data_IF_142149658771
#
_entry.id   IF_142149658771
#
_cell.length_a   1.000
_cell.length_b   1.000
_cell.length_c   1.000
_cell.angle_alpha   90.00
_cell.angle_beta   90.00
_cell.angle_gamma   90.00
#
_symmetry.space_group_name_H-M   'P 1'
#
loop_
_entity.id
_entity.type
_entity.pdbx_description
1 polymer ?
#
# COMPACT_ATOMS: atom_id res chain seq x y z
N UNK A 1 -6.07 -8.15 -25.72
CA UNK A 1 -6.25 -8.91 -26.89
C UNK A 1 -7.80 -9.39 -26.83
N UNK A 2 -8.33 -9.06 -27.58
CA UNK A 2 -9.52 -9.59 -28.04
C UNK A 2 -9.84 -11.63 -28.07
N UNK A 3 -9.32 -11.62 -26.92
CA UNK A 3 -9.96 -13.49 -26.69
C UNK A 3 -11.58 -13.38 -26.09
N UNK A 4 -12.24 -14.15 -27.03
CA UNK A 4 -13.42 -14.10 -26.48
C UNK A 4 -14.12 -15.10 -25.55
N UNK A 5 -13.22 -16.09 -24.97
CA UNK A 5 -13.26 -17.28 -24.21
C UNK A 5 -13.11 -16.41 -22.61
N UNK A 6 -14.49 -17.06 -22.06
CA UNK A 6 -14.66 -16.71 -20.46
C UNK A 6 -14.70 -17.74 -19.65
N UNK A 7 -13.95 -17.63 -18.31
CA UNK A 7 -13.81 -19.14 -17.74
C UNK A 7 -14.47 -19.22 -16.48
N UNK A 8 -15.69 -19.69 -15.62
CA UNK A 8 -16.92 -19.32 -14.87
C UNK A 8 -16.61 -20.61 -13.69
N UNK A 9 -16.36 -20.55 -12.41
CA UNK A 9 -16.21 -21.18 -11.72
C UNK A 9 -16.91 -21.43 -10.81
N UNK A 10 -18.19 -22.59 -10.23
CA UNK A 10 -18.90 -22.17 -9.03
C UNK A 10 -18.83 -23.06 -8.64
N UNK A 11 -18.48 -23.36 -7.31
CA UNK A 11 -18.39 -24.35 -6.19
C UNK A 11 -16.63 -24.92 -6.01
N UNK A 12 -16.72 -25.26 -6.25
CA UNK A 12 -14.62 -25.96 -6.33
C UNK A 12 -14.46 -26.23 -7.44
N UNK A 13 -13.53 -25.44 -7.99
CA UNK A 13 -13.04 -26.13 -9.13
C UNK A 13 -11.70 -25.61 -9.94
N UNK A 14 -11.03 -26.48 -10.52
CA UNK A 14 -9.42 -25.80 -11.21
C UNK A 14 -9.59 -25.63 -12.75
N UNK A 15 -8.52 -24.81 -13.06
CA UNK A 15 -8.47 -24.32 -14.74
C UNK A 15 -7.19 -24.57 -14.85
N UNK A 16 -6.56 -24.95 -15.89
CA UNK A 16 -5.07 -25.30 -16.18
C UNK A 16 -4.06 -23.84 -16.48
N UNK A 17 -4.86 -22.40 -16.57
CA UNK A 17 -4.73 -21.28 -16.70
C UNK A 17 -4.29 -20.85 -18.40
N UNK A 18 -3.93 -20.09 -18.94
CA UNK A 18 -4.25 -19.53 -19.91
C UNK A 18 -4.43 -17.88 -20.43
N UNK A 19 -5.03 -17.61 -21.39
CA UNK A 19 -5.44 -16.03 -22.20
C UNK A 19 -7.01 -16.51 -21.42
N UNK A 20 -7.56 -15.58 -21.36
CA UNK A 20 -9.25 -14.99 -21.04
C UNK A 20 -9.37 -13.34 -21.34
N UNK A 21 -11.12 -13.67 -21.56
CA UNK A 21 -11.60 -12.51 -21.87
C UNK A 21 -11.88 -11.99 -20.56
N UNK A 22 -12.84 -12.81 -19.82
CA UNK A 22 -13.21 -12.72 -18.39
C UNK A 22 -12.97 -14.14 -17.95
N UNK A 23 -12.29 -13.55 -16.23
CA UNK A 23 -12.12 -14.80 -15.55
C UNK A 23 -13.51 -14.63 -14.18
N UNK A 24 -14.59 -15.94 -14.14
CA UNK A 24 -14.89 -15.25 -12.50
C UNK A 24 -14.96 -16.40 -11.69
N UNK A 25 -14.73 -16.10 -10.26
CA UNK A 25 -14.32 -17.47 -9.51
C UNK A 25 -15.92 -17.09 -8.43
N UNK A 26 -16.62 -18.06 -8.36
CA UNK A 26 -17.66 -18.29 -7.14
C UNK A 26 -17.86 -19.30 -6.32
N UNK A 27 -16.73 -19.59 -5.50
CA UNK A 27 -16.69 -20.62 -4.34
C UNK A 27 -15.03 -20.74 -4.27
N UNK A 28 -14.83 -21.80 -4.64
CA UNK A 28 -13.28 -22.08 -4.85
C UNK A 28 -12.22 -22.32 -6.20
N UNK A 29 -11.91 -21.50 -6.26
CA UNK A 29 -11.07 -21.90 -7.87
C UNK A 29 -9.74 -21.77 -7.82
N UNK A 30 -8.95 -22.82 -7.97
CA UNK A 30 -7.61 -23.19 -8.44
C UNK A 30 -7.34 -22.81 -10.04
N UNK A 31 -6.03 -22.29 -10.07
CA UNK A 31 -5.72 -21.94 -11.80
C UNK A 31 -4.19 -22.57 -11.72
N UNK A 32 -3.73 -23.54 -12.17
CA UNK A 32 -2.75 -24.39 -11.92
C UNK A 32 -1.55 -23.91 -12.43
N UNK A 33 -1.45 -23.05 -13.49
CA UNK A 33 -0.34 -21.56 -13.53
C UNK A 33 -0.82 -20.57 -14.02
N UNK A 34 0.10 -19.84 -15.25
CA UNK A 34 0.08 -18.69 -15.72
C UNK A 34 -1.53 -18.05 -16.04
N UNK A 35 -2.18 -17.03 -15.35
CA UNK A 35 -3.58 -16.68 -16.13
C UNK A 35 -2.98 -15.13 -16.21
N UNK A 36 -3.48 -14.78 -17.66
CA UNK A 36 -3.52 -13.71 -18.43
C UNK A 36 -5.13 -13.50 -18.60
N UNK A 37 -5.58 -12.24 -18.46
CA UNK A 37 -6.91 -11.89 -18.91
C UNK A 37 -7.70 -10.37 -18.87
N UNK A 38 -8.63 -10.11 -19.59
CA UNK A 38 -9.12 -8.01 -19.37
C UNK A 38 -9.71 -8.27 -18.02
N UNK A 39 -10.56 -9.20 -17.29
CA UNK A 39 -11.42 -9.12 -16.42
C UNK A 39 -11.21 -10.37 -15.06
N UNK A 40 -10.27 -10.53 -14.48
CA UNK A 40 -10.56 -11.52 -13.12
C UNK A 40 -11.76 -10.94 -12.06
N UNK A 41 -12.78 -11.85 -11.61
CA UNK A 41 -13.28 -11.54 -10.79
C UNK A 41 -13.44 -12.58 -9.13
N UNK A 42 -13.04 -12.59 -8.62
CA UNK A 42 -13.09 -13.59 -7.72
C UNK A 42 -14.41 -13.21 -6.06
N UNK A 43 -15.24 -13.68 -6.06
CA UNK A 43 -16.20 -13.58 -4.90
C UNK A 43 -16.37 -14.74 -4.33
N UNK A 44 -15.52 -15.46 -3.44
CA UNK A 44 -15.06 -16.43 -2.65
C UNK A 44 -13.12 -16.56 -2.54
N UNK A 45 -12.55 -17.81 -2.83
CA UNK A 45 -11.35 -17.90 -3.04
C UNK A 45 -11.00 -17.95 -4.19
N UNK A 46 -9.57 -17.60 -4.36
CA UNK A 46 -9.10 -18.02 -5.60
C UNK A 46 -7.69 -18.17 -5.44
N UNK A 47 -7.04 -19.27 -5.68
CA UNK A 47 -5.27 -19.32 -5.76
C UNK A 47 -5.04 -19.87 -7.28
N UNK A 48 -4.03 -18.74 -8.08
CA UNK A 48 -2.91 -18.82 -9.26
C UNK A 48 -1.42 -19.23 -8.96
N UNK A 49 -1.47 -20.64 -9.13
CA UNK A 49 -0.05 -20.98 -9.28
C UNK A 49 1.22 -20.41 -9.68
N UNK A 50 0.73 -19.51 -10.68
CA UNK A 50 1.81 -18.99 -11.67
C UNK A 50 1.71 -17.29 -11.72
N UNK A 51 2.36 -16.60 -12.77
CA UNK A 51 2.36 -15.10 -12.69
C UNK A 51 0.76 -14.66 -13.09
N UNK A 52 0.14 -13.74 -12.49
CA UNK A 52 -1.26 -13.25 -12.77
C UNK A 52 -0.86 -11.84 -13.84
N UNK A 53 -1.69 -11.57 -15.01
CA UNK A 53 -1.44 -10.80 -16.20
C UNK A 53 -3.01 -10.33 -16.12
N UNK A 54 -3.57 -9.17 -15.67
CA UNK A 54 -4.98 -8.60 -16.47
C UNK A 54 -4.79 -7.11 -16.12
N UNK A 55 -5.87 -6.74 -17.13
CA UNK A 55 -6.28 -5.33 -17.05
C UNK A 55 -6.74 -4.76 -16.24
N UNK A 56 -7.93 -5.97 -15.50
CA UNK A 56 -9.02 -5.22 -14.21
C UNK A 56 -8.59 -6.98 -13.46
N UNK A 57 -8.47 -6.63 -12.33
CA UNK A 57 -8.07 -7.74 -10.74
C UNK A 57 -9.07 -7.37 -10.18
N UNK A 58 -10.11 -7.86 -9.48
CA UNK A 58 -10.89 -7.39 -8.55
C UNK A 58 -11.27 -8.79 -7.47
N UNK A 59 -11.38 -8.64 -6.13
CA UNK A 59 -11.56 -9.48 -4.79
C UNK A 59 -12.47 -9.10 -4.45
N UNK A 60 -13.33 -9.29 -4.23
CA UNK A 60 -14.52 -9.56 -2.83
C UNK A 60 -14.28 -10.78 -1.80
N UNK A 61 -13.63 -11.46 -1.87
CA UNK A 61 -13.68 -12.74 -1.51
C UNK A 61 -11.67 -12.83 -0.64
N UNK A 62 -11.32 -13.91 -1.52
CA UNK A 62 -9.69 -13.97 -0.81
C UNK A 62 -9.07 -14.15 -2.32
N UNK A 63 -8.25 -14.16 -2.65
CA UNK A 63 -6.92 -14.37 -4.02
C UNK A 63 -5.65 -14.66 -3.46
N UNK A 64 -4.99 -15.48 -4.01
CA UNK A 64 -3.08 -15.58 -3.75
C UNK A 64 -2.91 -16.21 -5.27
N UNK A 65 -1.96 -14.94 -5.34
CA UNK A 65 -1.18 -15.07 -6.58
C UNK A 65 0.55 -15.54 -6.60
N UNK A 66 0.77 -16.77 -6.43
CA UNK A 66 1.89 -17.46 -6.16
C UNK A 66 3.14 -16.63 -6.78
N UNK A 67 2.63 -16.49 -7.98
CA UNK A 67 3.90 -15.63 -9.07
C UNK A 67 4.16 -14.33 -8.81
N UNK A 68 4.15 -13.49 -9.59
CA UNK A 68 4.21 -11.75 -10.04
C UNK A 68 2.48 -11.46 -10.53
N UNK A 69 2.55 -10.37 -10.25
CA UNK A 69 1.08 -9.79 -11.08
C UNK A 69 1.86 -8.54 -11.43
N UNK A 70 1.24 -8.78 -12.86
CA UNK A 70 1.12 -7.36 -13.81
C UNK A 70 -0.20 -7.06 -13.70
N UNK A 71 -0.77 -5.37 -13.80
CA UNK A 71 -2.06 -5.30 -13.77
C UNK A 71 -2.13 -3.57 -13.99
N UNK A 72 -3.50 -3.51 -14.98
CA UNK A 72 -3.76 -1.87 -15.24
C UNK A 72 -4.23 -1.32 -13.68
N UNK A 73 -5.17 -2.09 -13.40
CA UNK A 73 -6.32 -1.82 -12.55
C UNK A 73 -6.53 -2.94 -11.36
N UNK A 74 -6.09 -2.66 -10.10
CA UNK A 74 -6.30 -3.72 -9.12
C UNK A 74 -7.58 -3.36 -8.31
N UNK A 75 -8.47 -4.24 -7.71
CA UNK A 75 -9.37 -3.77 -6.91
C UNK A 75 -9.49 -4.69 -5.82
N UNK A 76 -9.28 -4.46 -4.12
CA UNK A 76 -9.76 -5.46 -3.12
C UNK A 76 -10.47 -5.13 -2.31
N UNK A 77 -11.63 -5.50 -1.84
CA UNK A 77 -12.67 -5.42 -0.69
C UNK A 77 -12.28 -6.43 0.24
N UNK A 78 -12.05 -7.80 -0.46
CA UNK A 78 -11.64 -9.02 0.84
C UNK A 78 -10.32 -8.95 0.77
N UNK A 79 -9.33 -9.52 0.86
CA UNK A 79 -8.16 -9.86 1.34
C UNK A 79 -7.39 -10.52 -0.34
N UNK A 80 -5.90 -9.97 -0.36
CA UNK A 80 -5.22 -10.64 -1.85
C UNK A 80 -4.00 -11.06 -0.91
N UNK A 81 -3.10 -11.46 -1.72
CA UNK A 81 -2.28 -12.01 -1.60
C UNK A 81 -0.95 -12.23 -3.01
N UNK A 82 0.06 -11.64 -3.05
CA UNK A 82 1.01 -11.55 -4.18
C UNK A 82 2.36 -12.15 -3.34
N UNK A 83 2.93 -13.54 -3.97
CA UNK A 83 3.75 -13.85 -3.25
C UNK A 83 5.17 -13.14 -3.98
N UNK A 84 5.10 -12.87 -5.64
CA UNK A 84 6.13 -11.96 -5.82
C UNK A 84 5.78 -10.51 -6.00
N UNK A 85 6.44 -9.82 -7.35
CA UNK A 85 6.51 -8.45 -7.55
C UNK A 85 5.22 -8.35 -7.77
N UNK A 86 4.44 -6.97 -7.58
CA UNK A 86 3.58 -6.25 -8.18
C UNK A 86 3.77 -4.84 -8.93
N UNK A 87 3.70 -5.31 -10.24
CA UNK A 87 3.66 -3.84 -11.15
C UNK A 87 2.49 -3.95 -11.41
N UNK A 88 1.91 -2.24 -11.01
CA UNK A 88 0.36 -2.24 -11.13
C UNK A 88 -0.13 -0.61 -11.09
N UNK A 89 -0.30 -0.27 -12.53
CA UNK A 89 -0.58 1.20 -12.65
C UNK A 89 -1.54 1.92 -11.59
N UNK A 90 -3.07 1.06 -11.46
CA UNK A 90 -3.57 1.31 -10.45
C UNK A 90 -4.24 0.44 -8.94
N UNK A 91 -3.86 0.83 -7.76
CA UNK A 91 -4.15 0.36 -6.83
C UNK A 91 -5.45 0.48 -6.25
N UNK A 92 -6.61 0.21 -5.73
CA UNK A 92 -7.86 0.79 -5.01
C UNK A 92 -7.98 -0.52 -3.86
N UNK A 93 -7.76 -0.47 -2.57
CA UNK A 93 -7.98 -1.05 -1.56
C UNK A 93 -8.63 -1.24 -0.48
N UNK A 94 -9.64 -1.57 0.09
CA UNK A 94 -11.08 -1.62 0.96
C UNK A 94 -10.43 -2.68 2.31
N UNK A 95 -10.75 -3.75 1.72
CA UNK A 95 -9.64 -4.48 2.97
C UNK A 95 -8.21 -5.00 2.98
N UNK A 96 -7.50 -5.51 2.69
CA UNK A 96 -5.67 -5.69 2.67
C UNK A 96 -5.43 -6.43 0.98
N UNK A 97 -4.41 -6.01 1.08
CA UNK A 97 -3.51 -6.20 -0.01
C UNK A 97 -1.97 -6.81 0.61
N UNK A 98 -1.35 -7.93 0.52
CA UNK A 98 -0.04 -8.03 0.42
C UNK A 98 1.09 -8.36 -0.37
N UNK A 99 2.01 -7.85 -0.45
CA UNK A 99 2.86 -8.27 -1.52
C UNK A 99 4.57 -8.98 -0.57
N UNK A 100 4.63 -9.93 -1.33
CA UNK A 100 6.22 -10.83 -0.62
C UNK A 100 7.33 -10.05 -1.41
N UNK A 101 6.70 -9.04 -2.64
CA UNK A 101 8.06 -8.85 -3.45
C UNK A 101 8.00 -7.32 -3.08
N UNK A 102 8.52 -6.49 -4.18
CA UNK A 102 7.92 -5.20 -4.26
C UNK A 102 6.46 -4.82 -5.16
N UNK A 103 6.32 -3.71 -4.90
CA UNK A 103 5.10 -2.97 -5.84
C UNK A 103 5.55 -1.69 -5.97
N UNK A 104 5.16 -2.07 -7.83
CA UNK A 104 5.54 -0.45 -8.25
C UNK A 104 3.99 -0.12 -9.06
N UNK A 105 4.09 1.45 -9.09
CA UNK A 105 2.86 1.52 -10.56
C UNK A 105 2.94 3.29 -10.18
N UNK A 106 1.63 3.65 -10.51
CA UNK A 106 1.41 4.84 -10.70
C UNK A 106 0.69 5.49 -9.30
N UNK A 107 -0.68 4.86 -9.53
CA UNK A 107 -1.50 5.55 -7.77
C UNK A 107 -1.88 3.72 -6.92
N UNK A 108 -1.36 4.28 -5.75
CA UNK A 108 -2.62 3.97 -4.62
C UNK A 108 -3.55 4.25 -4.16
N UNK A 109 -4.31 4.20 -3.65
CA UNK A 109 -5.57 4.05 -2.54
C UNK A 109 -5.82 3.38 -1.82
N UNK A 110 -5.38 2.99 -0.57
CA UNK A 110 -5.89 2.20 0.28
C UNK A 110 -6.70 2.81 1.73
N UNK A 111 -7.93 2.30 1.84
CA UNK A 111 -8.60 2.27 3.03
C UNK A 111 -9.02 1.16 3.95
N UNK A 112 -7.69 0.35 3.81
CA UNK A 112 -7.81 -0.88 4.78
C UNK A 112 -6.17 -0.85 5.28
N UNK A 113 -5.47 -2.06 5.04
CA UNK A 113 -4.18 -2.10 4.58
C UNK A 113 -3.40 -2.82 3.79
N UNK A 114 -1.72 -2.08 3.30
CA UNK A 114 -1.40 -2.64 2.05
C UNK A 114 0.28 -3.09 3.06
N UNK A 115 0.37 -4.02 3.23
CA UNK A 115 1.92 -5.03 3.42
C UNK A 115 3.01 -5.35 1.98
N UNK A 116 4.00 -4.40 2.63
CA UNK A 116 4.79 -4.76 1.00
C UNK A 116 6.53 -4.93 1.70
N UNK A 117 6.67 -6.57 1.81
CA UNK A 117 7.96 -6.83 2.02
C UNK A 117 9.07 -6.09 1.09
N UNK A 118 8.96 -6.28 0.67
CA UNK A 118 10.06 -5.18 -0.69
C UNK A 118 9.69 -3.42 -0.62
N UNK A 119 10.35 -3.27 -1.61
CA UNK A 119 10.25 -1.33 -1.66
C UNK A 119 8.85 -1.16 -1.99
N UNK A 120 8.15 0.05 -2.38
CA UNK A 120 6.83 0.73 -2.90
C UNK A 120 7.74 2.02 -3.58
N UNK A 121 7.44 1.61 -4.66
CA UNK A 121 7.42 2.82 -5.52
C UNK A 121 6.33 2.90 -6.87
N UNK A 122 5.65 4.56 -6.29
CA UNK A 122 4.64 4.58 -7.09
C UNK A 122 4.75 6.30 -6.89
N UNK A 123 3.86 6.86 -8.00
CA UNK A 123 3.77 8.73 -8.17
C UNK A 123 3.28 9.03 -7.07
N UNK A 124 1.75 8.33 -6.30
CA UNK A 124 0.94 8.93 -5.65
C UNK A 124 0.60 7.76 -4.70
N UNK A 125 0.27 7.78 -3.55
CA UNK A 125 -0.29 6.76 -2.38
C UNK A 125 -0.61 7.42 -1.47
N UNK A 126 -2.01 7.29 -1.37
CA UNK A 126 -3.46 7.72 -0.36
C UNK A 126 -3.22 6.69 0.30
N UNK A 127 -3.21 6.51 1.82
CA UNK A 127 -3.49 5.41 3.02
C UNK A 127 -4.31 5.97 3.72
N UNK A 128 -5.31 5.49 3.98
CA UNK A 128 -5.99 5.58 5.49
C UNK A 128 -5.93 4.28 6.16
N UNK A 129 -5.52 3.66 6.96
CA UNK A 129 -5.34 2.46 7.68
C UNK A 129 -4.11 2.28 7.94
N UNK A 130 -3.41 0.88 7.85
CA UNK A 130 -2.44 0.36 7.85
C UNK A 130 -1.34 0.45 6.66
N UNK A 131 0.11 0.41 7.09
CA UNK A 131 0.63 0.15 6.22
C UNK A 131 2.17 -0.37 6.77
N UNK A 132 2.30 -1.22 6.22
CA UNK A 132 3.82 -1.93 7.01
C UNK A 132 4.66 -2.01 5.25
N UNK A 133 6.09 -1.69 5.51
CA UNK A 133 6.85 -1.84 4.65
C UNK A 133 8.21 -1.91 5.17
N UNK A 134 9.43 -2.94 4.56
CA UNK A 134 10.23 -3.48 5.21
C UNK A 134 10.98 -2.58 4.35
N UNK A 135 10.97 -2.63 2.83
CA UNK A 135 11.98 -1.26 2.18
C UNK A 135 11.63 0.03 2.75
N UNK A 136 12.05 0.56 1.19
CA UNK A 136 11.79 2.24 1.15
C UNK A 136 10.56 2.50 0.16
N UNK A 137 9.82 3.50 0.95
CA UNK A 137 8.07 3.67 0.03
C UNK A 137 9.21 5.16 -0.14
N UNK A 138 8.99 5.21 -2.19
CA UNK A 138 9.38 5.73 -2.93
C UNK A 138 8.12 6.58 -3.78
N UNK A 139 7.46 7.79 -3.37
CA UNK A 139 6.77 8.26 -4.17
C UNK A 139 6.77 9.91 -4.74
N UNK A 140 6.54 10.29 -5.70
CA UNK A 140 6.19 11.77 -5.53
C UNK A 140 5.60 12.53 -4.40
N UNK A 141 4.12 12.06 -4.30
CA UNK A 141 3.03 13.04 -3.28
C UNK A 141 3.01 11.56 -2.50
N UNK A 142 2.83 11.50 -1.06
CA UNK A 142 2.31 10.35 -0.16
C UNK A 142 1.66 11.29 0.88
N UNK A 143 0.24 10.61 1.61
CA UNK A 143 -0.77 10.95 2.06
C UNK A 143 -1.09 9.57 3.55
N UNK A 144 -0.88 9.91 4.42
CA UNK A 144 -0.86 8.73 5.42
C UNK A 144 -2.19 9.89 6.14
N UNK A 145 -2.96 8.67 6.15
CA UNK A 145 -4.36 9.14 7.33
C UNK A 145 -4.00 8.28 8.41
N UNK A 146 -3.49 8.20 9.48
CA UNK A 146 -2.72 7.00 10.65
C UNK A 146 -4.41 6.64 10.86
N UNK A 147 -4.87 5.51 11.24
CA UNK A 147 -6.26 4.89 12.00
C UNK A 147 -5.71 3.71 12.84
N UNK A 148 -6.13 3.42 13.85
CA UNK A 148 -6.70 1.99 14.69
C UNK A 148 -4.84 1.23 15.19
N UNK A 149 -4.84 0.80 14.14
CA UNK A 149 -3.08 -0.02 14.15
C UNK A 149 -1.75 1.18 13.77
N UNK A 150 -0.92 0.61 14.55
CA UNK A 150 0.32 2.03 14.05
C UNK A 150 0.93 1.01 12.20
N UNK A 151 1.31 1.97 12.38
CA UNK A 151 1.96 2.07 10.62
C UNK A 151 3.75 1.76 10.71
N UNK A 152 4.34 0.94 9.84
CA UNK A 152 5.83 0.84 9.89
C UNK A 152 6.46 1.01 8.47
N UNK A 153 7.30 1.57 8.90
CA UNK A 153 8.20 1.47 7.07
C UNK A 153 9.53 1.94 7.52
N UNK A 154 10.25 1.04 6.51
CA UNK A 154 11.75 1.31 7.21
C UNK A 154 12.33 3.26 6.90
N UNK A 155 12.35 3.13 5.28
CA UNK A 155 12.40 4.79 4.74
C UNK A 155 11.22 5.24 4.09
N UNK A 156 11.14 6.39 4.29
CA UNK A 156 10.23 7.08 3.11
C UNK A 156 10.73 8.23 2.66
N UNK A 157 10.69 8.11 1.59
CA UNK A 157 11.16 9.32 0.16
C UNK A 157 10.03 9.79 -1.02
N UNK A 158 10.27 11.07 -0.83
CA UNK A 158 9.04 11.80 -1.84
C UNK A 158 9.36 13.00 -1.72
N UNK A 159 8.46 14.06 -2.67
CA UNK A 159 8.62 15.63 -2.83
C UNK A 159 7.46 15.83 -1.68
N UNK A 160 6.38 15.48 -1.63
CA UNK A 160 5.52 15.93 -0.29
C UNK A 160 5.29 14.96 0.00
N UNK A 161 5.49 14.76 1.52
CA UNK A 161 5.23 13.63 2.47
C UNK A 161 4.48 14.46 3.82
N UNK A 162 3.14 14.07 3.76
CA UNK A 162 2.15 14.60 5.00
C UNK A 162 1.62 13.01 4.95
N UNK A 163 1.58 12.86 6.79
CA UNK A 163 1.19 11.92 7.98
C UNK A 163 0.59 12.69 8.86
N UNK A 164 -0.94 12.30 8.74
CA UNK A 164 -1.64 13.20 9.80
C UNK A 164 -2.32 12.02 10.46
N UNK A 165 -2.92 12.39 11.34
CA UNK A 165 -3.95 11.45 12.19
C UNK A 165 -5.40 12.24 11.96
N UNK A 166 -6.00 11.20 11.70
CA UNK A 166 -7.55 11.72 11.59
C UNK A 166 -8.50 11.54 12.80
N UNK A 167 -8.94 12.72 13.42
CA UNK A 167 -9.59 13.41 14.44
C UNK A 167 -10.74 11.50 14.56
N UNK A 168 -11.26 11.15 15.94
CA UNK A 168 -11.68 10.33 16.17
C UNK A 168 -13.23 10.71 16.67
N UNK A 169 -14.16 10.26 16.04
CA UNK A 169 -15.66 10.88 16.51
C UNK A 169 -15.86 9.63 17.74
N UNK A 170 -15.52 8.75 18.25
CA UNK A 170 -15.85 8.02 19.41
C UNK A 170 -14.47 8.24 20.43
N UNK A 171 -15.02 8.60 21.57
CA UNK A 171 -13.88 9.18 22.62
C UNK A 171 -13.05 8.04 23.33
N UNK A 172 -13.59 6.50 23.61
CA UNK A 172 -13.28 5.55 24.09
C UNK A 172 -12.24 4.66 23.91
N UNK A 173 -11.25 4.76 22.41
CA UNK A 173 -10.16 3.71 22.29
C UNK A 173 -8.88 4.45 22.20
N UNK A 174 -8.10 3.83 22.92
CA UNK A 174 -7.17 4.61 23.71
C UNK A 174 -5.69 4.48 23.15
N UNK A 175 -5.24 3.46 21.64
CA UNK A 175 -4.04 3.85 20.76
C UNK A 175 -4.31 4.48 19.64
N UNK A 176 -4.06 5.48 19.63
CA UNK A 176 -3.96 5.88 17.89
C UNK A 176 -2.39 5.26 17.06
N UNK A 177 -2.62 4.40 16.38
CA UNK A 177 -1.45 4.50 15.87
C UNK A 177 -0.19 5.67 15.15
N UNK A 178 0.81 5.11 15.65
CA UNK A 178 1.95 5.63 14.90
C UNK A 178 2.46 5.33 13.40
N UNK A 179 2.94 6.31 12.77
CA UNK A 179 4.03 5.80 12.22
C UNK A 179 5.08 6.12 12.39
N UNK A 180 6.18 4.78 12.11
CA UNK A 180 7.55 4.42 12.63
C UNK A 180 8.25 4.03 11.16
N UNK A 181 9.52 5.04 11.53
CA UNK A 181 10.45 4.48 10.54
C UNK A 181 11.90 5.53 10.83
N UNK A 182 12.85 4.75 10.19
CA UNK A 182 14.31 5.32 10.41
C UNK A 182 14.37 6.45 9.98
N UNK A 183 14.35 6.72 8.56
CA UNK A 183 14.38 8.33 7.84
C UNK A 183 13.06 8.66 7.09
N UNK A 184 13.09 9.65 7.02
CA UNK A 184 11.96 10.43 6.35
C UNK A 184 13.05 11.79 5.47
N UNK A 185 12.98 11.23 3.78
CA UNK A 185 13.68 12.43 3.30
C UNK A 185 12.91 13.38 2.03
N UNK A 186 12.17 14.30 1.76
CA UNK A 186 11.62 15.69 1.09
C UNK A 186 11.69 16.32 1.01
N UNK A 187 10.92 17.11 0.12
CA UNK A 187 10.92 18.56 0.23
C UNK A 187 10.14 19.50 0.98
N UNK A 188 8.84 18.65 0.88
CA UNK A 188 7.88 19.45 1.73
C UNK A 188 7.40 18.44 2.92
N UNK A 189 7.59 18.25 4.07
CA UNK A 189 7.43 17.41 4.72
C UNK A 189 6.69 17.63 5.67
N UNK A 190 5.16 17.43 5.93
CA UNK A 190 4.28 17.84 7.60
C UNK A 190 3.90 16.34 7.98
N UNK A 191 4.58 16.31 9.15
CA UNK A 191 4.20 14.99 10.34
C UNK A 191 3.42 15.13 11.14
N UNK A 192 2.24 13.88 11.70
CA UNK A 192 1.71 13.75 13.20
C UNK A 192 1.96 12.66 13.36
N UNK A 193 2.25 12.44 14.74
CA UNK A 193 2.04 10.94 15.36
C UNK A 193 3.10 10.19 14.81
N UNK A 194 4.34 10.66 14.51
CA UNK A 194 5.51 9.99 13.96
C UNK A 194 6.50 9.98 14.89
N UNK A 195 7.08 8.91 15.12
CA UNK A 195 8.72 8.40 15.48
C UNK A 195 9.37 8.02 14.44
N UNK A 196 10.66 9.06 14.50
CA UNK A 196 11.58 8.80 13.37
C UNK A 196 12.98 9.13 13.88
N UNK A 197 13.77 8.45 13.71
CA UNK A 197 15.80 8.80 13.61
C UNK A 197 15.77 9.85 13.21
N UNK A 198 15.70 10.26 11.62
CA UNK A 198 16.18 11.23 11.31
C UNK A 198 14.72 11.88 9.95
N UNK A 199 14.68 13.11 9.68
CA UNK A 199 13.58 13.78 9.01
C UNK A 199 14.40 15.07 8.30
N UNK A 200 14.68 14.85 7.10
CA UNK A 200 15.50 15.65 6.06
C UNK A 200 14.48 15.98 4.99
N UNK A 201 14.31 17.35 5.17
CA UNK A 201 13.77 18.51 3.35
C UNK A 201 14.34 19.61 3.54
N UNK A 202 13.46 20.16 2.42
CA UNK A 202 13.52 21.72 2.59
C UNK A 202 12.61 22.65 3.69
N UNK A 203 11.05 21.94 3.48
CA UNK A 203 10.38 22.80 4.12
C UNK A 203 9.84 21.59 5.04
N UNK A 204 10.31 21.49 6.75
CA UNK A 204 9.77 20.49 7.06
C UNK A 204 9.08 20.94 8.48
N UNK A 205 7.22 20.63 8.57
CA UNK A 205 6.68 20.96 9.74
C UNK A 205 6.53 19.06 10.69
N UNK A 206 6.82 19.40 12.10
CA UNK A 206 6.60 18.48 12.64
C UNK A 206 5.93 18.52 13.66
N UNK A 207 4.81 18.23 14.05
CA UNK A 207 3.52 18.75 14.41
C UNK A 207 3.28 17.28 15.52
N UNK A 208 1.74 17.54 16.16
CA UNK A 208 1.84 17.10 17.40
C UNK A 208 2.21 15.33 17.04
N UNK A 209 2.55 14.62 18.29
CA UNK A 209 2.04 13.39 18.86
C UNK A 209 3.65 12.74 18.07
N UNK A 210 4.35 13.41 17.52
CA UNK A 210 5.53 13.11 16.95
C UNK A 210 7.13 13.04 17.83
N UNK A 211 7.77 12.12 18.11
CA UNK A 211 9.27 11.66 18.69
C UNK A 211 10.26 11.80 17.34
N UNK A 212 11.24 12.90 17.08
CA UNK A 212 12.33 13.11 16.31
C UNK A 212 13.24 13.04 16.68
N UNK A 213 14.49 11.93 16.65
CA UNK A 213 15.96 12.00 17.07
C UNK A 213 16.45 13.50 16.31
N UNK A 214 16.47 13.86 14.85
CA UNK A 214 17.22 14.51 14.28
C UNK A 214 15.99 15.12 13.07
N UNK A 215 16.24 16.55 13.15
CA UNK A 215 15.66 17.31 11.65
C UNK A 215 16.40 17.83 10.73
N UNK A 216 16.47 17.73 9.73
CA UNK A 216 17.68 18.18 9.20
C UNK A 216 17.02 19.15 7.93
N UNK A 217 17.04 20.68 7.91
CA UNK A 217 16.36 21.23 6.98
C UNK A 217 17.33 22.27 6.24
N UNK A 218 16.80 22.76 4.78
CA UNK A 218 17.70 23.48 3.79
C UNK A 218 16.73 25.23 4.06
N UNK A 219 15.42 25.06 4.12
CA UNK A 219 14.91 26.46 3.70
C UNK A 219 13.97 26.72 5.40
N UNK A 220 12.78 25.92 6.07
CA UNK A 220 12.41 25.94 7.15
C UNK A 220 12.15 24.92 7.97
N UNK A 221 12.14 25.23 9.51
CA UNK A 221 11.59 24.27 10.62
C UNK A 221 10.45 24.51 11.00
N UNK A 222 9.41 24.36 11.58
CA UNK A 222 8.43 24.70 12.38
C UNK A 222 8.01 23.81 13.28
N UNK A 223 8.47 23.87 14.48
CA UNK A 223 7.74 22.62 15.27
C UNK A 223 6.56 23.29 15.96
N UNK A 224 5.42 21.98 15.98
CA UNK A 224 4.18 22.17 16.63
C UNK A 224 3.82 21.51 17.43
N UNK A 225 2.64 22.00 18.55
CA UNK A 225 1.77 21.12 19.52
C UNK A 225 3.14 20.69 20.38
N UNK A 226 2.57 19.70 21.09
CA UNK A 226 3.71 18.51 21.97
C UNK A 226 4.66 17.83 21.46
N UNK A 227 5.02 17.69 19.79
CA UNK A 227 5.67 17.49 19.39
C UNK A 227 7.53 17.53 19.88
N UNK A 228 8.12 16.32 19.93
CA UNK A 228 9.00 16.03 20.79
C UNK A 228 10.83 16.59 19.69
N UNK A 229 11.35 16.92 19.52
CA UNK A 229 12.93 17.25 18.78
C UNK A 229 13.56 17.19 19.05
N UNK A 230 14.90 15.84 18.95
CA UNK A 230 15.70 15.95 20.35
C UNK A 230 16.76 17.12 19.67
N UNK A 231 17.09 17.04 18.55
CA UNK A 231 17.78 17.79 17.44
C UNK A 231 17.72 18.42 16.36
N UNK A 232 17.97 19.51 15.77
CA UNK A 232 17.26 20.51 14.74
C UNK A 232 18.41 21.36 14.42
N UNK A 233 19.02 20.91 13.11
CA UNK A 233 20.17 21.61 12.31
C UNK A 233 19.62 22.11 11.23
N UNK A 234 19.89 23.46 10.38
CA UNK A 234 20.07 23.78 9.06
C UNK A 234 21.25 23.74 8.27
N UNK A 235 20.94 22.70 7.60
CA UNK A 235 22.52 22.12 6.28
C UNK A 235 22.15 22.92 4.92
#
# INVERSE_FOLDING_TARGET
MENQHSLTVNGSGSSAGGDYNKVKIRGEGTISNHMSCNDFKTYGTSEVRGNMKAKNYVVYGDSEVQGNMEAEYVKVYGNAQVQGDGQINKTKVRGMIEFKGKLSGDFVDVKGALNVKGDIEVEELLLTGGLESDGLLNAENIEISLRYEGSKVREIGGKKITVRKKARFIPFTSHAGSLQTSIIEGDDIYLEHTIADVVRGNHVIIGPGCEISVVEYHTSFNQKGNAVVKEHKQI
#
